data_IF_690791024598
#
_entry.id   IF_690791024598
#
_cell.length_a   1.000
_cell.length_b   1.000
_cell.length_c   1.000
_cell.angle_alpha   90.00
_cell.angle_beta   90.00
_cell.angle_gamma   90.00
#
_symmetry.space_group_name_H-M   'P 1'
#
loop_
_entity.id
_entity.type
_entity.pdbx_description
1 polymer ?
#
# COMPACT_ATOMS: atom_id res chain seq x y z
N UNK A 1 -31.55 24.81 21.71
CA UNK A 1 -31.91 23.47 21.10
C UNK A 1 -31.70 23.51 19.80
N UNK A 2 -30.13 22.97 19.27
CA UNK A 2 -30.32 22.43 17.49
C UNK A 2 -31.27 22.26 16.78
N UNK A 3 -32.15 22.68 15.77
CA UNK A 3 -32.59 22.44 14.61
C UNK A 3 -32.16 20.90 14.77
N UNK A 4 -33.20 19.97 14.32
CA UNK A 4 -32.90 18.57 13.90
C UNK A 4 -32.14 18.20 12.69
N UNK A 5 -32.66 19.17 11.91
CA UNK A 5 -31.42 19.10 10.41
C UNK A 5 -30.21 19.05 10.23
N UNK A 6 -29.35 19.94 11.24
CA UNK A 6 -28.39 19.99 11.86
C UNK A 6 -27.78 18.54 12.08
N UNK A 7 -28.77 17.87 12.59
CA UNK A 7 -27.83 16.65 13.79
C UNK A 7 -28.06 15.65 12.22
N UNK A 8 -29.14 15.55 11.63
CA UNK A 8 -29.43 14.77 10.69
C UNK A 8 -28.42 14.58 9.40
N UNK A 9 -27.88 15.91 8.85
CA UNK A 9 -26.53 16.15 8.13
C UNK A 9 -25.60 15.64 8.82
N UNK A 10 -25.19 15.92 10.33
CA UNK A 10 -23.84 15.48 11.02
C UNK A 10 -23.79 14.10 10.66
N UNK A 11 -24.87 13.35 10.92
CA UNK A 11 -24.99 11.59 10.92
C UNK A 11 -25.06 11.14 9.31
N UNK A 12 -25.16 12.07 7.93
CA UNK A 12 -25.05 11.80 7.02
C UNK A 12 -23.68 11.05 6.40
N UNK A 13 -24.17 9.97 5.46
CA UNK A 13 -22.49 9.28 4.77
C UNK A 13 -21.77 10.72 3.97
N UNK A 14 -22.09 11.17 3.31
CA UNK A 14 -21.48 12.95 3.35
C UNK A 14 -20.92 13.60 4.02
N UNK A 15 -21.45 13.75 5.45
CA UNK A 15 -20.53 14.33 6.34
C UNK A 15 -19.27 13.64 7.06
N UNK A 16 -18.44 12.08 6.94
CA UNK A 16 -17.30 11.41 6.76
C UNK A 16 -16.78 11.87 5.90
N UNK A 17 -17.26 12.86 4.60
CA UNK A 17 -16.05 12.59 3.44
C UNK A 17 -15.26 13.72 3.88
N UNK A 18 -13.78 13.19 3.65
CA UNK A 18 -12.64 14.03 3.89
C UNK A 18 -11.87 13.86 2.66
N UNK A 19 -11.42 15.37 1.73
CA UNK A 19 -10.76 15.04 0.57
C UNK A 19 -9.08 14.67 1.21
N UNK A 20 -8.44 14.73 2.07
CA UNK A 20 -7.45 14.43 2.66
C UNK A 20 -7.08 12.77 2.97
N UNK A 21 -7.97 12.07 2.80
CA UNK A 21 -8.62 10.59 3.23
C UNK A 21 -8.61 10.00 1.65
N UNK A 22 -8.25 9.60 1.06
CA UNK A 22 -8.58 9.14 -0.42
C UNK A 22 -9.90 7.60 0.15
N UNK A 23 -10.71 8.24 0.32
CA UNK A 23 -11.46 6.86 0.53
C UNK A 23 -12.78 6.18 -1.39
N UNK A 24 -12.79 5.08 -0.73
CA UNK A 24 -13.38 4.47 -2.25
C UNK A 24 -14.76 4.19 -1.73
N UNK A 25 -15.57 4.78 -2.69
CA UNK A 25 -16.81 4.66 -2.64
C UNK A 25 -17.22 3.51 -3.47
N UNK A 26 -18.40 2.67 -3.33
CA UNK A 26 -19.45 2.06 -3.62
C UNK A 26 -20.94 2.69 -3.77
N UNK A 27 -21.33 2.29 -5.21
CA UNK A 27 -22.87 2.29 -4.99
C UNK A 27 -23.48 0.90 -5.54
N UNK A 28 -24.77 0.35 -5.09
CA UNK A 28 -25.78 -0.50 -5.65
C UNK A 28 -25.63 -0.68 -6.74
N UNK A 29 -25.36 -2.39 -7.62
CA UNK A 29 -25.51 -2.41 -8.84
C UNK A 29 -26.83 -1.99 -9.41
N UNK A 30 -27.86 -1.26 -8.75
CA UNK A 30 -28.94 -0.86 -9.32
C UNK A 30 -29.14 0.37 -9.58
N UNK A 31 -28.56 1.07 -8.85
CA UNK A 31 -28.70 2.87 -8.93
C UNK A 31 -27.46 3.15 -9.65
N UNK A 32 -26.52 2.39 -9.93
CA UNK A 32 -24.85 2.89 -10.91
C UNK A 32 -25.42 2.17 -12.57
N UNK A 33 -26.56 1.81 -12.37
CA UNK A 33 -27.06 1.00 -13.48
C UNK A 33 -28.09 1.89 -14.46
N UNK A 34 -28.86 2.30 -14.00
CA UNK A 34 -29.88 2.64 -14.10
C UNK A 34 -30.27 4.31 -13.98
N UNK A 35 -29.49 4.51 -13.18
CA UNK A 35 -29.58 6.26 -12.73
C UNK A 35 -28.05 7.12 -12.74
N UNK A 36 -27.11 5.87 -12.77
CA UNK A 36 -25.56 6.80 -12.44
C UNK A 36 -25.70 7.42 -11.37
N UNK A 37 -25.86 7.19 -10.11
CA UNK A 37 -25.85 7.30 -8.90
C UNK A 37 -24.87 7.11 -7.91
N UNK A 38 -24.38 7.71 -7.13
CA UNK A 38 -23.44 7.57 -6.36
C UNK A 38 -23.47 8.53 -5.09
N UNK A 39 -24.72 8.77 -4.87
CA UNK A 39 -24.82 9.44 -3.38
C UNK A 39 -24.39 10.94 -3.49
N UNK A 40 -24.10 11.50 -4.68
CA UNK A 40 -23.21 12.66 -4.99
C UNK A 40 -24.06 13.48 -5.38
N UNK A 41 -23.37 14.98 -5.31
CA UNK A 41 -24.10 16.07 -6.10
C UNK A 41 -24.73 15.77 -7.27
N UNK A 42 -24.16 15.65 -8.37
CA UNK A 42 -24.19 15.28 -9.35
C UNK A 42 -23.79 13.89 -9.88
N UNK A 43 -25.22 13.19 -10.64
CA UNK A 43 -25.03 11.90 -11.15
C UNK A 43 -23.41 11.63 -12.03
N UNK A 44 -22.68 10.61 -12.22
CA UNK A 44 -21.50 10.03 -12.80
C UNK A 44 -21.90 9.14 -13.87
N UNK A 45 -22.15 9.45 -14.52
CA UNK A 45 -22.32 8.70 -15.59
C UNK A 45 -21.17 7.72 -16.32
N UNK A 46 -21.52 6.69 -16.08
CA UNK A 46 -20.81 5.38 -16.65
C UNK A 46 -20.83 4.39 -17.42
N UNK A 47 -21.37 4.66 -18.22
CA UNK A 47 -21.97 3.68 -19.46
C UNK A 47 -21.51 1.85 -18.72
N UNK A 48 -20.03 1.59 -19.00
CA UNK A 48 -19.30 0.59 -18.56
C UNK A 48 -17.98 0.89 -17.43
N UNK A 49 -18.42 1.95 -16.51
CA UNK A 49 -17.84 2.23 -15.29
C UNK A 49 -16.87 1.04 -13.92
N UNK A 50 -15.52 1.45 -13.61
CA UNK A 50 -15.63 0.91 -11.95
C UNK A 50 -16.74 0.39 -11.43
N UNK A 51 -16.54 -0.34 -10.47
CA UNK A 51 -17.61 -0.87 -9.38
C UNK A 51 -17.29 0.24 -8.36
N UNK A 52 -15.84 0.39 -8.21
CA UNK A 52 -15.44 1.42 -7.03
C UNK A 52 -15.07 2.69 -7.90
N UNK A 53 -15.40 3.91 -7.05
CA UNK A 53 -14.80 5.17 -7.48
C UNK A 53 -14.10 6.10 -6.04
N UNK A 54 -13.14 6.70 -6.75
CA UNK A 54 -12.54 7.89 -5.57
C UNK A 54 -13.09 9.43 -6.64
N UNK A 55 -13.48 9.87 -5.77
CA UNK A 55 -13.31 11.69 -6.07
C UNK A 55 -12.49 12.91 -5.02
N UNK A 56 -12.07 13.73 -5.58
CA UNK A 56 -11.66 14.73 -4.80
C UNK A 56 -11.85 15.70 -4.74
N UNK A 57 -13.28 16.00 -5.27
CA UNK A 57 -13.83 17.04 -4.54
C UNK A 57 -15.17 16.60 -4.89
N UNK A 58 -16.56 17.27 -3.67
CA UNK A 58 -17.60 17.26 -3.73
C UNK A 58 -18.59 17.96 -4.87
N UNK A 59 -18.30 18.72 -5.56
CA UNK A 59 -18.43 20.21 -6.10
C UNK A 59 -18.17 20.54 -7.63
N UNK A 60 -17.24 19.66 -8.26
CA UNK A 60 -16.42 19.91 -9.17
C UNK A 60 -17.30 20.20 -10.44
N UNK A 61 -19.32 20.57 -10.40
CA UNK A 61 -19.55 20.90 -11.10
C UNK A 61 -20.39 19.83 -11.78
N UNK A 62 -21.62 20.01 -12.49
CA UNK A 62 -22.24 19.19 -12.99
C UNK A 62 -22.23 17.90 -14.24
N UNK A 63 -22.16 17.29 -14.19
CA UNK A 63 -21.64 15.76 -15.40
C UNK A 63 -20.17 15.59 -15.57
N UNK A 64 -19.87 15.87 -16.64
CA UNK A 64 -17.77 15.57 -17.02
C UNK A 64 -17.07 16.09 -16.10
N UNK A 65 -17.42 16.71 -15.15
CA UNK A 65 -16.41 17.54 -14.68
C UNK A 65 -16.12 17.37 -13.50
N UNK A 66 -16.38 16.44 -12.63
CA UNK A 66 -16.68 16.03 -11.65
C UNK A 66 -15.31 14.80 -11.53
N UNK A 67 -14.13 15.59 -10.64
CA UNK A 67 -12.81 15.13 -10.43
C UNK A 67 -13.19 13.25 -9.85
N UNK A 68 -13.33 12.37 -10.99
CA UNK A 68 -13.28 10.99 -10.31
C UNK A 68 -12.63 10.30 -10.74
N UNK A 69 -12.00 8.99 -10.22
CA UNK A 69 -11.19 7.99 -10.65
C UNK A 69 -11.72 6.80 -10.36
N UNK A 70 -11.20 5.90 -10.76
CA UNK A 70 -11.00 4.03 -10.13
C UNK A 70 -10.57 3.98 -8.80
N UNK A 71 -11.38 3.76 -8.32
CA UNK A 71 -10.40 2.92 -7.27
C UNK A 71 -10.50 1.53 -7.01
N UNK A 72 -10.76 0.71 -7.79
CA UNK A 72 -10.89 -0.85 -8.61
C UNK A 72 -9.47 -1.46 -8.17
N UNK A 73 -8.22 -0.53 -8.07
CA UNK A 73 -6.84 -1.14 -7.58
C UNK A 73 -6.85 -1.20 -6.19
N UNK A 74 -7.00 -0.29 -5.86
CA UNK A 74 -7.12 -0.08 -4.37
C UNK A 74 -7.77 -1.00 -3.74
N UNK A 75 -9.38 -1.14 -4.01
CA UNK A 75 -10.63 -2.26 -3.57
C UNK A 75 -9.74 -3.50 -3.70
N UNK A 76 -9.50 -4.07 -4.69
CA UNK A 76 -8.88 -5.22 -5.49
C UNK A 76 -8.07 -5.70 -4.35
N UNK A 77 -6.94 -4.98 -4.36
CA UNK A 77 -5.94 -5.23 -3.28
C UNK A 77 -6.10 -5.68 -1.73
N UNK A 78 -7.39 -4.42 -1.12
CA UNK A 78 -8.09 -4.77 -0.12
C UNK A 78 -8.43 -6.20 0.35
N UNK A 79 -9.24 -6.22 -1.57
CA UNK A 79 -9.93 -7.52 -1.05
C UNK A 79 -9.08 -8.80 -0.74
N UNK A 80 -8.11 -8.72 -1.74
CA UNK A 80 -7.15 -9.88 -1.90
C UNK A 80 -6.11 -10.23 -1.02
N UNK A 81 -5.60 -9.10 -0.21
CA UNK A 81 -4.68 -8.84 0.54
C UNK A 81 -4.93 -8.69 1.84
N UNK A 82 -6.48 -8.14 2.22
CA UNK A 82 -6.91 -7.62 3.16
C UNK A 82 -7.39 -8.61 4.35
N UNK A 83 -7.32 -8.60 5.47
CA UNK A 83 -8.19 -9.18 6.30
C UNK A 83 -9.52 -9.94 6.04
N UNK A 84 -10.46 -9.68 5.36
CA UNK A 84 -11.88 -9.72 5.21
C UNK A 84 -11.50 -11.45 4.85
N UNK A 85 -10.33 -11.70 4.73
CA UNK A 85 -10.25 -12.95 3.57
C UNK A 85 -9.82 -13.94 5.13
N UNK A 86 -8.31 -13.32 6.01
CA UNK A 86 -8.18 -14.16 6.85
C UNK A 86 -6.38 -14.95 6.12
N UNK A 87 -6.39 -14.72 4.84
CA UNK A 87 -5.37 -15.70 3.91
C UNK A 87 -4.28 -15.26 4.26
N UNK A 88 -3.84 -14.18 4.36
CA UNK A 88 -2.01 -13.34 4.38
C UNK A 88 -2.35 -12.83 5.34
N UNK A 89 -1.71 -13.26 6.53
CA UNK A 89 -0.53 -13.21 7.80
C UNK A 89 0.27 -11.60 7.58
N UNK A 90 0.00 -10.77 7.99
CA UNK A 90 0.51 -9.23 7.78
C UNK A 90 1.49 -9.07 9.28
N UNK A 91 2.81 -8.88 9.41
CA UNK A 91 3.64 -8.89 9.64
C UNK A 91 4.38 -7.45 10.43
N UNK A 92 4.36 -7.05 11.19
CA UNK A 92 5.62 -5.31 10.96
C UNK A 92 6.39 -6.22 11.27
N UNK A 93 7.64 -5.06 11.25
CA UNK A 93 9.34 -5.35 11.17
C UNK A 93 9.30 -5.65 12.27
N UNK A 94 8.71 -4.67 13.41
CA UNK A 94 9.21 -5.25 14.87
C UNK A 94 8.64 -6.42 15.49
N UNK A 95 8.10 -7.09 14.73
CA UNK A 95 7.22 -8.10 15.49
C UNK A 95 7.58 -9.44 14.77
N UNK A 96 8.93 -9.00 13.84
CA UNK A 96 9.74 -10.46 13.74
C UNK A 96 10.82 -10.61 14.69
N UNK A 97 10.42 -11.74 15.49
CA UNK A 97 11.49 -11.93 16.30
C UNK A 97 12.71 -11.89 15.46
N UNK A 98 13.72 -10.90 16.30
CA UNK A 98 14.94 -10.29 16.13
C UNK A 98 15.91 -11.61 16.04
N UNK A 99 15.30 -12.50 16.93
CA UNK A 99 16.31 -13.61 17.35
C UNK A 99 15.58 -14.93 17.32
N UNK A 100 15.36 -15.78 16.02
CA UNK A 100 15.49 -16.89 15.81
C UNK A 100 16.67 -17.15 15.62
N UNK A 101 17.59 -17.09 15.99
CA UNK A 101 18.42 -17.81 16.41
C UNK A 101 17.78 -19.05 17.13
N UNK A 102 19.09 -20.04 15.98
CA UNK A 102 18.84 -21.35 16.17
C UNK A 102 17.95 -22.13 17.80
N UNK A 103 16.62 -22.62 17.60
CA UNK A 103 16.49 -23.57 18.82
C UNK A 103 17.19 -23.62 19.94
N UNK A 104 16.59 -22.49 21.03
CA UNK A 104 16.76 -23.16 22.20
C UNK A 104 15.88 -24.38 22.85
N UNK A 105 16.74 -25.07 23.17
CA UNK A 105 16.37 -26.52 23.20
C UNK A 105 15.21 -26.18 24.09
N UNK A 106 14.23 -27.23 23.73
CA UNK A 106 12.52 -26.87 24.29
C UNK A 106 12.68 -27.78 25.65
N UNK A 107 13.87 -27.78 26.26
CA UNK A 107 13.99 -28.77 27.60
C UNK A 107 14.67 -27.98 29.00
N UNK A 108 14.54 -26.72 28.42
CA UNK A 108 15.24 -25.48 29.75
C UNK A 108 14.45 -25.30 30.42
N UNK A 109 14.51 -25.61 31.75
CA UNK A 109 13.83 -25.84 32.86
C UNK A 109 13.34 -24.72 33.66
N UNK A 110 14.28 -23.11 32.79
CA UNK A 110 13.81 -21.82 33.30
C UNK A 110 12.76 -21.34 32.09
N UNK A 111 12.16 -22.20 31.56
CA UNK A 111 11.13 -21.75 30.63
C UNK A 111 9.80 -22.26 31.22
N UNK A 112 9.71 -23.03 32.00
CA UNK A 112 8.92 -23.57 33.34
C UNK A 112 8.09 -22.39 33.96
N UNK A 113 9.04 -21.13 34.82
CA UNK A 113 8.21 -20.22 35.30
C UNK A 113 7.40 -20.04 34.17
N UNK A 114 6.15 -19.97 34.17
CA UNK A 114 5.26 -19.04 33.52
C UNK A 114 4.87 -17.50 34.40
N UNK A 115 6.35 -16.81 34.08
CA UNK A 115 5.90 -15.58 34.30
C UNK A 115 5.05 -15.19 33.31
N UNK A 116 3.70 -14.99 33.73
CA UNK A 116 3.06 -13.77 33.40
C UNK A 116 4.44 -12.79 32.19
N UNK A 117 4.38 -12.93 30.97
CA UNK A 117 4.94 -12.30 30.30
C UNK A 117 3.43 -11.05 30.24
N UNK A 118 3.23 -10.84 31.13
CA UNK A 118 3.08 -9.08 30.75
C UNK A 118 3.62 -9.16 29.84
N UNK A 119 2.81 -9.16 28.13
CA UNK A 119 3.34 -8.57 27.31
C UNK A 119 4.12 -7.22 27.36
N UNK A 120 5.47 -6.89 27.58
CA UNK A 120 5.98 -5.77 27.36
C UNK A 120 6.10 -5.51 25.61
N UNK A 121 4.69 -6.16 25.06
CA UNK A 121 4.88 -5.31 24.15
C UNK A 121 5.30 -3.83 24.36
N UNK A 122 5.83 -3.71 23.31
CA UNK A 122 7.33 -2.51 24.17
C UNK A 122 6.39 -1.13 24.55
N UNK A 123 7.44 -0.20 25.78
CA UNK A 123 7.33 0.28 26.18
C UNK A 123 7.49 1.28 24.70
N UNK A 124 6.64 1.28 23.62
CA UNK A 124 6.84 2.41 22.75
C UNK A 124 6.81 3.11 23.15
N UNK A 125 7.85 4.12 23.55
CA UNK A 125 8.10 5.38 24.26
C UNK A 125 7.24 6.67 22.89
N UNK A 126 5.97 6.92 23.75
CA UNK A 126 5.41 7.89 23.00
C UNK A 126 6.14 9.36 23.22
N UNK A 127 6.73 9.73 22.03
CA UNK A 127 7.40 10.97 22.01
C UNK A 127 6.76 11.93 21.19
N UNK A 128 6.45 13.02 21.50
CA UNK A 128 5.67 14.06 20.32
C UNK A 128 6.90 14.04 19.59
N UNK A 129 6.14 14.13 17.86
CA UNK A 129 6.81 14.69 16.76
C UNK A 129 7.26 15.73 16.55
N UNK A 130 8.20 16.30 16.96
CA UNK A 130 8.74 17.57 17.06
C UNK A 130 8.87 18.47 15.90
N UNK A 131 9.05 17.25 14.69
CA UNK A 131 9.33 18.14 12.90
C UNK A 131 7.98 18.16 12.72
N UNK A 132 7.05 17.63 13.15
CA UNK A 132 5.77 18.06 12.61
C UNK A 132 5.09 19.25 13.36
N UNK A 133 6.02 20.22 14.29
CA UNK A 133 4.78 20.95 15.05
C UNK A 133 5.15 22.20 13.86
N UNK A 134 4.27 23.09 14.78
CA UNK A 134 3.85 24.64 14.19
C UNK A 134 5.23 25.21 15.03
N UNK A 135 5.19 26.10 15.29
CA UNK A 135 6.37 27.07 15.61
C UNK A 135 5.69 27.80 17.07
N UNK A 136 4.73 27.72 16.80
CA UNK A 136 3.67 27.93 18.05
C UNK A 136 3.48 26.73 19.11
N UNK A 137 2.97 26.10 18.06
CA UNK A 137 2.49 24.43 19.33
C UNK A 137 3.78 24.37 19.76
N UNK A 138 5.46 24.15 18.90
CA UNK A 138 6.55 24.02 19.12
C UNK A 138 6.44 24.78 20.84
N UNK A 139 6.67 26.07 21.16
CA UNK A 139 7.05 26.76 21.72
C UNK A 139 6.04 26.59 23.19
N UNK A 140 5.09 26.40 23.22
CA UNK A 140 4.07 26.36 23.96
C UNK A 140 4.42 24.26 24.71
N UNK A 141 4.96 23.74 23.92
CA UNK A 141 5.55 22.15 24.40
C UNK A 141 6.84 22.69 25.38
N UNK A 142 7.63 23.68 24.64
CA UNK A 142 8.81 23.86 25.74
C UNK A 142 9.14 24.42 26.88
N UNK A 143 7.67 25.99 26.66
CA UNK A 143 6.75 26.15 28.06
C UNK A 143 6.71 24.86 28.85
N UNK A 144 5.89 23.78 28.62
CA UNK A 144 5.17 22.89 29.23
C UNK A 144 6.54 22.00 30.17
N UNK A 145 8.01 21.89 28.88
CA UNK A 145 8.52 20.90 29.70
C UNK A 145 9.45 21.37 30.65
N UNK A 146 9.83 23.46 30.35
CA UNK A 146 9.63 24.00 31.53
C UNK A 146 9.94 23.77 32.89
N UNK A 147 8.38 23.49 32.73
CA UNK A 147 7.06 23.88 33.90
C UNK A 147 7.59 21.99 34.66
N UNK A 148 7.74 20.96 33.81
CA UNK A 148 7.88 19.77 34.20
C UNK A 148 9.02 19.44 34.58
N UNK A 149 10.42 20.86 34.28
CA UNK A 149 12.00 20.22 34.62
C UNK A 149 12.26 19.92 36.11
N UNK A 150 11.51 20.49 37.29
CA UNK A 150 11.14 20.22 38.57
C UNK A 150 10.91 18.78 38.89
N UNK A 151 10.06 17.86 38.65
CA UNK A 151 9.18 16.13 38.49
C UNK A 151 10.17 15.86 37.69
N UNK A 152 11.32 15.93 36.78
CA UNK A 152 12.08 15.24 36.06
C UNK A 152 13.66 15.21 36.83
N UNK A 153 13.75 16.22 37.56
CA UNK A 153 14.86 16.60 38.57
C UNK A 153 14.35 15.32 39.56
N UNK A 154 13.71 15.75 40.19
CA UNK A 154 13.03 15.16 41.60
C UNK A 154 12.97 13.42 41.37
N UNK A 155 12.67 13.15 39.74
CA UNK A 155 12.46 11.37 39.36
C UNK A 155 13.95 11.24 39.47
N UNK A 156 14.91 11.91 38.33
CA UNK A 156 16.24 11.34 38.46
C UNK A 156 16.85 11.12 40.05
N UNK A 157 16.50 12.31 40.98
CA UNK A 157 17.48 12.09 42.12
C UNK A 157 16.95 10.93 43.07
N UNK A 158 15.68 10.43 42.89
CA UNK A 158 15.16 8.95 43.41
C UNK A 158 15.47 7.74 42.35
N UNK A 159 15.88 8.00 40.69
CA UNK A 159 16.15 6.94 40.13
C UNK A 159 17.62 6.44 40.51
N UNK A 160 18.80 7.24 40.83
CA UNK A 160 19.95 7.50 40.83
C UNK A 160 20.27 6.63 42.07
N UNK A 161 21.28 5.91 42.39
CA UNK A 161 21.28 4.59 43.70
C UNK A 161 21.87 5.63 44.90
N UNK A 162 21.72 5.25 45.64
CA UNK A 162 21.61 6.30 47.17
C UNK A 162 23.41 6.86 47.22
N UNK A 163 24.25 5.69 47.18
CA UNK A 163 25.60 5.87 46.73
C UNK A 163 26.34 7.46 46.04
N UNK A 164 25.33 7.46 44.77
CA UNK A 164 25.43 8.84 44.09
C UNK A 164 24.99 9.77 44.68
N UNK A 165 23.46 9.29 45.27
CA UNK A 165 23.05 10.23 46.04
C UNK A 165 23.75 11.31 47.20
N UNK A 166 24.19 10.46 47.91
CA UNK A 166 25.04 10.77 49.18
C UNK A 166 26.22 12.08 48.62
N UNK A 167 27.23 11.23 47.26
CA UNK A 167 27.96 12.41 46.95
C UNK A 167 27.73 13.85 46.46
N UNK A 168 26.43 13.65 46.47
CA UNK A 168 26.03 14.73 46.39
C UNK A 168 25.20 15.87 46.94
N UNK A 169 26.29 16.43 47.75
CA UNK A 169 26.63 16.67 49.47
C UNK A 169 25.90 18.31 49.27
N UNK A 170 26.39 19.48 48.15
CA UNK A 170 26.06 20.46 48.09
C UNK A 170 24.41 20.85 47.22
N UNK A 171 24.02 21.56 47.55
CA UNK A 171 22.54 22.35 46.85
C UNK A 171 22.81 22.43 45.44
N UNK A 172 24.11 22.76 45.08
CA UNK A 172 24.17 22.90 43.09
C UNK A 172 24.48 21.86 42.83
N UNK A 173 25.04 20.66 43.72
CA UNK A 173 25.15 19.49 43.12
C UNK A 173 23.93 18.91 42.67
N UNK A 174 22.53 18.81 42.95
CA UNK A 174 21.49 18.47 42.99
C UNK A 174 20.49 19.32 41.47
N UNK A 175 21.44 20.27 41.06
CA UNK A 175 20.78 20.88 39.71
C UNK A 175 20.70 19.92 38.87
N UNK A 176 19.84 20.23 37.51
CA UNK A 176 20.25 19.47 36.25
C UNK A 176 21.15 19.90 35.91
N UNK A 177 21.78 20.37 35.55
CA UNK A 177 22.85 21.21 34.98
C UNK A 177 24.46 20.41 35.34
N UNK A 178 24.28 20.25 36.77
CA UNK A 178 25.26 19.46 37.31
C UNK A 178 25.24 17.86 36.76
N UNK A 179 23.93 17.48 36.60
CA UNK A 179 24.25 16.05 36.71
C UNK A 179 24.27 15.81 35.15
N UNK A 180 24.07 17.02 34.35
CA UNK A 180 24.62 16.66 32.86
C UNK A 180 25.64 16.38 32.91
N UNK A 181 26.43 17.32 33.36
CA UNK A 181 27.50 17.72 33.17
C UNK A 181 28.56 17.08 33.53
N UNK A 182 28.19 16.17 34.51
CA UNK A 182 29.04 14.96 35.24
C UNK A 182 28.81 13.47 35.06
N UNK A 183 27.94 13.73 33.51
CA UNK A 183 27.48 12.65 33.08
C UNK A 183 26.44 11.72 33.52
N UNK A 184 25.83 12.11 34.80
CA UNK A 184 24.90 11.35 35.46
C UNK A 184 23.72 11.15 35.04
N UNK A 185 23.36 11.63 33.98
CA UNK A 185 22.19 11.77 32.95
C UNK A 185 22.21 10.95 32.00
N UNK A 186 21.93 9.47 32.14
CA UNK A 186 22.09 8.80 30.52
C UNK A 186 21.20 9.41 29.52
N UNK A 187 21.14 9.35 27.99
CA UNK A 187 20.80 9.86 27.09
C UNK A 187 19.70 9.00 26.94
N UNK A 188 19.22 8.02 27.73
CA UNK A 188 17.82 7.04 27.80
C UNK A 188 16.86 8.08 28.94
N UNK A 189 17.69 9.18 29.56
CA UNK A 189 16.94 9.03 30.29
C UNK A 189 15.61 10.25 30.31
N UNK A 190 16.09 11.17 29.24
CA UNK A 190 15.09 12.12 28.67
C UNK A 190 14.11 11.60 28.12
N UNK A 191 14.34 10.88 27.04
CA UNK A 191 13.39 9.95 26.41
C UNK A 191 12.72 8.93 27.09
N UNK A 192 13.29 8.53 28.05
CA UNK A 192 12.27 7.61 29.43
C UNK A 192 11.01 8.87 29.92
N UNK A 193 11.70 10.08 30.64
CA UNK A 193 10.72 10.87 30.30
C UNK A 193 9.51 11.65 30.06
N UNK A 194 10.18 11.84 28.18
CA UNK A 194 9.19 12.21 27.24
C UNK A 194 7.90 11.12 27.48
N UNK A 195 8.32 10.44 27.50
CA UNK A 195 7.75 9.04 27.68
C UNK A 195 6.77 9.07 28.59
N UNK A 196 7.21 9.57 29.65
CA UNK A 196 6.45 9.40 30.73
C UNK A 196 5.62 10.72 31.09
N UNK A 197 5.63 11.67 29.98
CA UNK A 197 4.67 13.26 29.94
C UNK A 197 3.81 12.65 29.04
N UNK A 198 4.19 11.51 28.38
CA UNK A 198 2.93 11.41 26.97
C UNK A 198 2.17 10.55 28.14
N UNK A 199 2.83 9.32 28.19
CA UNK A 199 2.09 8.20 29.11
C UNK A 199 0.91 9.04 30.39
N UNK A 200 1.31 10.07 30.80
CA UNK A 200 0.71 10.96 31.54
C UNK A 200 -0.65 11.42 31.24
N UNK A 201 -0.39 12.23 29.67
CA UNK A 201 -1.46 12.99 29.12
C UNK A 201 -2.25 11.66 28.46
N UNK A 202 -1.90 10.49 28.47
CA UNK A 202 -2.70 9.42 27.77
C UNK A 202 -3.67 9.12 28.88
N UNK A 203 -3.23 9.07 30.32
CA UNK A 203 -4.21 8.60 31.38
C UNK A 203 -4.78 9.51 31.94
N UNK A 204 -4.44 11.13 31.89
CA UNK A 204 -5.25 12.06 32.03
C UNK A 204 -6.85 12.12 31.22
N UNK A 205 -8.00 11.71 32.17
CA UNK A 205 -9.12 11.83 31.61
C UNK A 205 -10.10 12.69 31.15
N UNK A 206 -9.06 14.42 31.86
CA UNK A 206 -9.27 15.25 31.31
C UNK A 206 -8.95 15.51 30.22
N UNK A 207 -7.73 15.12 29.42
CA UNK A 207 -7.61 15.45 28.17
C UNK A 207 -8.17 15.38 26.92
N UNK A 208 -8.11 16.42 26.42
CA UNK A 208 -8.91 16.62 25.07
C UNK A 208 -8.15 16.69 23.50
N UNK A 209 -6.63 16.05 23.95
CA UNK A 209 -6.00 15.70 23.16
C UNK A 209 -5.93 14.27 22.41
N UNK A 210 -6.57 13.85 21.17
CA UNK A 210 -6.54 13.12 20.64
C UNK A 210 -5.24 12.34 20.47
N UNK A 211 -4.35 11.43 20.84
CA UNK A 211 -3.21 10.65 19.91
C UNK A 211 -4.01 10.11 18.95
N UNK A 212 -3.15 10.04 18.07
CA UNK A 212 -3.19 8.60 16.42
C UNK A 212 -2.17 7.38 17.02
N UNK A 213 -2.70 6.86 17.40
CA UNK A 213 -1.64 5.48 17.05
C UNK A 213 -2.17 4.86 15.92
N UNK A 214 -1.13 5.18 15.19
CA UNK A 214 -1.53 4.12 14.18
C UNK A 214 -1.66 2.65 14.15
N UNK A 215 -2.79 2.05 13.79
CA UNK A 215 -2.97 0.51 13.60
C UNK A 215 -1.39 -0.07 13.31
N UNK A 216 -1.24 -1.29 13.84
CA UNK A 216 -0.05 -1.94 13.39
C UNK A 216 0.20 -2.56 12.01
N UNK A 217 -1.05 -2.45 11.43
CA UNK A 217 -1.03 -3.37 10.36
C UNK A 217 -1.56 -2.09 9.20
N UNK A 218 -1.76 -0.93 9.57
CA UNK A 218 -2.40 0.06 9.19
C UNK A 218 -3.84 0.19 8.52
N UNK A 219 -4.21 -0.49 9.30
CA UNK A 219 -5.74 -1.15 8.77
C UNK A 219 -5.77 -2.70 7.40
N UNK A 220 -5.32 -2.74 7.62
CA UNK A 220 -4.88 -3.96 5.85
C UNK A 220 -5.65 -5.03 6.83
N UNK A 221 -5.24 -5.30 8.27
CA UNK A 221 -5.87 -6.72 8.84
C UNK A 221 -6.54 -5.89 10.21
N UNK A 222 -7.61 -5.95 10.64
CA UNK A 222 -8.42 -6.25 12.33
C UNK A 222 -8.29 -7.24 13.14
N UNK A 223 -7.95 -8.73 12.14
CA UNK A 223 -7.61 -9.67 12.88
C UNK A 223 -6.58 -9.92 14.00
N UNK A 224 -6.49 -9.91 15.15
CA UNK A 224 -5.60 -10.64 15.63
C UNK A 224 -4.90 -11.65 15.08
N UNK A 225 -3.71 -11.89 15.47
CA UNK A 225 -3.22 -12.86 14.41
C UNK A 225 -3.62 -14.36 15.45
N UNK A 226 -4.00 -15.29 14.33
CA UNK A 226 -4.76 -16.43 14.55
C UNK A 226 -3.56 -17.11 15.54
N UNK A 227 -3.62 -17.78 16.94
CA UNK A 227 -2.85 -18.75 17.61
C UNK A 227 -3.08 -19.85 17.07
N UNK A 228 -4.05 -20.35 16.45
CA UNK A 228 -3.75 -21.89 15.77
C UNK A 228 -3.77 -21.89 14.88
N UNK A 229 -3.17 -23.20 14.53
CA UNK A 229 -3.52 -23.45 12.75
C UNK A 229 -4.70 -23.67 12.05
N UNK A 230 -5.58 -24.18 13.17
CA UNK A 230 -7.03 -23.87 12.87
C UNK A 230 -7.45 -22.72 12.25
N UNK A 231 -7.46 -21.83 12.63
CA UNK A 231 -7.88 -20.61 12.76
C UNK A 231 -6.81 -19.81 10.97
N UNK A 232 -5.57 -20.21 10.79
CA UNK A 232 -5.14 -19.91 9.60
C UNK A 232 -4.42 -21.00 8.98
N UNK A 233 -5.13 -21.00 7.90
CA UNK A 233 -4.57 -22.18 6.74
C UNK A 233 -3.25 -21.72 5.90
N UNK A 234 -2.25 -21.81 6.70
CA UNK A 234 -0.76 -21.61 5.77
C UNK A 234 -0.47 -22.34 4.39
N UNK A 235 -1.29 -23.33 4.58
CA UNK A 235 -1.58 -23.63 3.37
C UNK A 235 -2.21 -22.89 1.88
N UNK A 236 -3.21 -21.67 2.40
CA UNK A 236 -3.60 -21.32 1.31
C UNK A 236 -3.00 -20.44 0.19
N UNK A 237 -3.05 -21.17 -0.82
CA UNK A 237 -2.32 -20.95 -1.78
C UNK A 237 -3.42 -19.73 -2.82
N UNK A 238 -2.54 -18.37 -3.01
CA UNK A 238 -2.89 -17.88 -4.51
C UNK A 238 -2.21 -17.94 -5.44
N UNK A 239 -3.59 -17.84 -6.62
CA UNK A 239 -2.91 -18.02 -7.66
C UNK A 239 -2.10 -16.90 -8.31
N UNK A 240 -0.41 -16.75 -8.89
CA UNK A 240 0.15 -15.42 -9.57
C UNK A 240 0.63 -16.17 -10.85
N UNK A 241 1.63 -15.46 -10.94
CA UNK A 241 2.48 -15.72 -12.22
C UNK A 241 3.98 -15.15 -11.71
N UNK A 242 4.72 -16.39 -12.51
CA UNK A 242 6.22 -15.81 -12.37
C UNK A 242 6.62 -15.09 -13.54
N UNK A 243 7.65 -13.55 -13.51
CA UNK A 243 7.82 -12.59 -13.90
C UNK A 243 9.18 -12.81 -14.15
N UNK A 244 9.38 -12.20 -13.37
CA UNK A 244 11.45 -13.01 -14.01
C UNK A 244 12.12 -13.12 -12.70
N UNK A 245 13.71 -13.94 -13.15
CA UNK A 245 14.45 -14.18 -11.99
C UNK A 245 14.85 -12.63 -11.71
N UNK A 246 15.33 -12.28 -9.92
CA UNK A 246 15.66 -11.33 -10.03
C UNK A 246 17.10 -11.03 -10.07
N UNK A 247 17.88 -10.11 -10.53
CA UNK A 247 19.44 -10.34 -11.09
C UNK A 247 19.92 -10.21 -9.96
N UNK A 248 21.68 -10.97 -10.24
CA UNK A 248 22.62 -11.34 -9.50
C UNK A 248 22.62 -9.99 -8.84
N UNK A 249 22.77 -8.70 -9.02
CA UNK A 249 22.87 -7.28 -8.85
C UNK A 249 22.04 -6.88 -7.79
N UNK A 250 20.91 -6.80 -7.85
CA UNK A 250 20.09 -6.28 -7.26
C UNK A 250 20.04 -7.17 -5.67
N UNK A 251 19.73 -8.63 -5.77
CA UNK A 251 20.17 -9.50 -5.16
C UNK A 251 21.72 -9.44 -4.41
N UNK A 252 22.39 -8.84 -4.59
CA UNK A 252 23.84 -8.37 -4.35
C UNK A 252 23.28 -7.30 -3.30
N UNK A 253 22.71 -6.07 -4.10
CA UNK A 253 22.80 -4.89 -3.47
C UNK A 253 21.88 -4.90 -2.46
N UNK A 254 20.96 -5.68 -2.07
CA UNK A 254 20.18 -6.19 -1.23
C UNK A 254 20.68 -7.02 0.09
N UNK A 255 21.57 -8.02 -0.40
CA UNK A 255 22.32 -8.18 0.80
C UNK A 255 22.87 -7.84 1.73
N UNK A 256 24.07 -6.87 0.86
CA UNK A 256 25.09 -5.87 1.16
C UNK A 256 24.64 -5.19 2.55
N UNK A 257 23.15 -4.47 2.55
CA UNK A 257 23.01 -4.25 3.45
C UNK A 257 22.48 -4.67 4.59
N UNK A 258 22.18 -5.91 4.45
CA UNK A 258 22.19 -6.31 5.76
C UNK A 258 23.31 -7.61 6.08
N UNK A 259 24.43 -7.02 5.51
CA UNK A 259 25.80 -7.98 6.11
C UNK A 259 26.49 -7.49 7.30
N UNK A 260 25.26 -7.21 8.30
CA UNK A 260 25.71 -7.15 9.27
C UNK A 260 26.07 -8.62 10.46
N UNK A 261 25.15 -9.93 9.90
CA UNK A 261 24.77 -11.37 10.44
C UNK A 261 25.80 -12.13 9.88
N UNK A 262 27.45 -12.95 10.00
CA UNK A 262 28.24 -13.89 9.24
C UNK A 262 27.29 -14.97 8.77
N UNK A 263 26.42 -14.84 7.89
CA UNK A 263 25.70 -16.25 7.55
C UNK A 263 26.63 -16.66 6.12
N UNK A 264 27.18 -18.09 5.95
CA UNK A 264 27.73 -18.28 4.94
C UNK A 264 26.70 -18.12 3.70
N UNK A 265 27.55 -17.61 2.73
CA UNK A 265 27.07 -17.22 1.64
C UNK A 265 27.37 -18.38 0.63
N UNK A 266 25.95 -18.73 0.65
CA UNK A 266 25.80 -20.51 -0.22
C UNK A 266 25.93 -19.73 -2.15
N UNK A 267 26.98 -20.54 -2.20
CA UNK A 267 26.80 -19.77 -3.53
C UNK A 267 26.07 -20.73 -4.89
N UNK A 268 24.94 -20.62 -4.83
CA UNK A 268 23.97 -21.32 -5.57
C UNK A 268 23.29 -20.51 -6.44
N UNK A 269 23.10 -21.20 -7.98
CA UNK A 269 22.41 -20.25 -8.61
C UNK A 269 20.69 -20.49 -8.93
N UNK A 270 19.89 -20.04 -7.33
CA UNK A 270 19.31 -20.59 -6.77
C UNK A 270 19.01 -18.69 -6.75
N UNK A 271 18.29 -18.19 -7.96
CA UNK A 271 17.78 -16.61 -7.36
C UNK A 271 16.62 -16.55 -7.20
N UNK A 272 15.80 -15.97 -6.42
CA UNK A 272 14.20 -15.10 -6.20
C UNK A 272 13.57 -15.39 -7.68
N UNK A 273 12.52 -15.39 -7.30
CA UNK A 273 12.18 -15.34 -8.51
C UNK A 273 10.95 -14.50 -8.21
N UNK A 274 10.84 -12.44 -9.45
CA UNK A 274 9.69 -12.15 -9.07
C UNK A 274 8.39 -12.61 -9.28
N UNK A 275 7.50 -12.57 -8.32
CA UNK A 275 5.80 -13.37 -8.60
C UNK A 275 4.53 -11.97 -8.79
N UNK A 276 3.67 -12.10 -9.30
CA UNK A 276 2.81 -11.08 -9.57
C UNK A 276 1.83 -12.11 -9.12
N UNK A 277 1.71 -11.63 -7.90
CA UNK A 277 0.55 -11.94 -7.16
C UNK A 277 -0.75 -10.91 -6.77
N UNK A 278 -1.97 -11.17 -6.84
CA UNK A 278 -2.84 -9.99 -6.61
C UNK A 278 -2.93 -8.98 -7.39
N UNK A 279 -2.60 -8.56 -8.29
CA UNK A 279 -1.98 -7.32 -8.06
C UNK A 279 -0.72 -6.42 -7.48
N UNK A 280 -0.13 -7.19 -6.84
CA UNK A 280 1.05 -7.15 -6.43
C UNK A 280 2.79 -7.53 -6.84
N UNK A 281 3.88 -7.61 -6.33
CA UNK A 281 4.74 -8.24 -6.82
C UNK A 281 5.33 -8.15 -5.79
N UNK A 282 5.67 -10.55 -5.58
CA UNK A 282 5.92 -10.78 -4.72
C UNK A 282 7.53 -11.57 -4.82
N UNK A 283 8.65 -11.81 -3.62
CA UNK A 283 9.08 -12.69 -4.08
C UNK A 283 9.40 -14.35 -3.75
N UNK A 284 9.82 -15.20 -4.57
CA UNK A 284 10.41 -16.28 -3.97
C UNK A 284 11.18 -16.43 -2.97
N UNK A 285 10.87 -17.37 -1.45
CA UNK A 285 11.49 -17.60 -0.64
C UNK A 285 12.80 -18.35 -1.46
N UNK A 286 14.10 -18.12 -0.54
CA UNK A 286 15.25 -18.31 -1.01
C UNK A 286 15.87 -19.62 0.01
N UNK A 287 14.66 -20.95 -0.69
CA UNK A 287 15.49 -22.01 0.29
C UNK A 287 16.79 -21.95 0.14
N UNK A 288 17.96 -22.77 1.21
CA UNK A 288 19.17 -22.87 0.92
C UNK A 288 19.44 -24.27 0.59
N UNK A 289 18.36 -25.10 0.57
CA UNK A 289 17.91 -26.49 -0.56
C UNK A 289 18.64 -26.39 -1.75
N UNK A 290 19.38 -27.04 -2.23
CA UNK A 290 19.20 -27.34 -3.73
C UNK A 290 17.72 -27.75 -4.41
N UNK A 291 17.43 -26.74 -4.85
CA UNK A 291 15.74 -26.82 -5.94
C UNK A 291 15.97 -27.57 -7.29
N UNK A 292 16.91 -27.86 -7.47
CA UNK A 292 17.26 -28.89 -8.76
C UNK A 292 16.75 -30.00 -8.77
N UNK A 293 16.36 -30.61 -7.51
CA UNK A 293 15.92 -32.03 -7.88
C UNK A 293 14.36 -32.34 -7.55
N UNK A 294 13.93 -31.39 -7.85
CA UNK A 294 12.39 -31.37 -7.48
C UNK A 294 12.18 -31.76 -9.04
N UNK A 295 12.37 -32.91 -9.46
CA UNK A 295 11.56 -33.53 -10.45
C UNK A 295 11.05 -33.45 -11.60
N UNK A 296 11.49 -32.11 -13.03
CA UNK A 296 10.85 -32.11 -13.54
C UNK A 296 9.07 -31.64 -14.40
N UNK A 297 8.18 -31.46 -13.19
CA UNK A 297 7.00 -31.01 -13.03
C UNK A 297 7.35 -29.60 -13.64
N UNK A 298 8.45 -28.49 -12.94
CA UNK A 298 8.00 -27.39 -12.45
C UNK A 298 8.20 -26.56 -13.67
N UNK A 299 8.47 -27.00 -14.90
CA UNK A 299 9.40 -26.77 -16.26
C UNK A 299 8.35 -25.03 -16.45
N UNK A 300 7.24 -25.34 -15.96
CA UNK A 300 6.03 -24.22 -16.28
C UNK A 300 6.61 -23.11 -16.12
N UNK A 301 7.16 -22.77 -14.48
CA UNK A 301 7.75 -22.19 -13.89
C UNK A 301 8.99 -21.11 -14.64
N UNK A 302 9.84 -21.64 -15.41
CA UNK A 302 11.24 -21.33 -15.54
C UNK A 302 10.91 -19.91 -16.78
N UNK A 303 10.26 -20.56 -17.68
CA UNK A 303 9.68 -19.81 -18.57
C UNK A 303 8.62 -18.88 -18.49
N UNK A 304 9.03 -17.58 -18.11
CA UNK A 304 8.39 -16.55 -18.60
C UNK A 304 7.49 -16.07 -19.94
N UNK A 305 6.46 -15.97 -20.20
CA UNK A 305 6.11 -15.32 -21.99
C UNK A 305 5.84 -14.62 -21.21
N UNK A 306 6.74 -13.17 -22.17
CA UNK A 306 6.79 -11.79 -21.68
C UNK A 306 5.67 -11.28 -23.17
N UNK A 307 5.71 -12.23 -23.65
CA UNK A 307 4.64 -11.91 -25.41
C UNK A 307 3.22 -11.88 -24.87
N UNK A 308 3.01 -12.28 -23.71
CA UNK A 308 1.25 -12.64 -23.60
C UNK A 308 0.79 -13.46 -24.07
N UNK A 309 1.27 -14.10 -25.27
CA UNK A 309 0.46 -14.90 -26.02
C UNK A 309 -0.28 -16.69 -25.33
N UNK A 310 0.79 -16.97 -24.22
CA UNK A 310 0.20 -17.92 -23.42
C UNK A 310 0.29 -17.51 -22.37
N UNK A 311 -1.28 -17.21 -21.92
CA UNK A 311 -1.24 -17.23 -19.81
C UNK A 311 -1.49 -18.31 -19.13
N UNK A 312 -0.86 -19.62 -19.87
CA UNK A 312 -1.21 -20.09 -19.19
C UNK A 312 0.74 -20.31 -18.72
N UNK A 313 1.45 -20.18 -19.22
CA UNK A 313 3.15 -19.87 -19.31
C UNK A 313 3.37 -18.98 -17.97
N UNK A 314 4.07 -19.65 -16.71
CA UNK A 314 4.89 -19.03 -15.34
C UNK A 314 3.53 -18.77 -14.28
N UNK A 315 2.24 -19.06 -15.11
CA UNK A 315 1.13 -19.11 -14.27
C UNK A 315 1.01 -20.58 -12.89
N UNK A 316 1.27 -19.98 -11.55
CA UNK A 316 1.83 -21.11 -10.87
C UNK A 316 0.46 -20.50 -9.31
N UNK A 317 0.49 -21.87 -8.31
CA UNK A 317 0.01 -21.46 -7.35
C UNK A 317 0.70 -21.14 -5.93
N UNK A 318 0.99 -20.22 -5.39
CA UNK A 318 2.12 -19.73 -4.42
C UNK A 318 1.68 -19.53 -3.23
N UNK A 319 2.24 -19.73 -2.09
CA UNK A 319 1.81 -20.12 -0.63
C UNK A 319 2.19 -18.64 -0.15
N UNK A 320 2.10 -17.76 0.55
CA UNK A 320 2.10 -16.58 1.08
C UNK A 320 3.39 -17.52 2.68
N UNK A 321 4.54 -17.21 2.19
CA UNK A 321 5.38 -17.91 4.16
C UNK A 321 4.84 -16.19 4.42
N UNK A 322 5.51 -14.68 4.43
CA UNK A 322 5.82 -14.16 4.78
C UNK A 322 4.93 -12.31 4.26
N UNK A 323 4.32 -11.95 4.87
CA UNK A 323 4.13 -10.66 4.39
C UNK A 323 4.16 -9.54 5.36
N UNK A 324 4.82 -8.78 4.79
CA UNK A 324 5.70 -7.36 5.61
C UNK A 324 5.30 -6.47 5.06
N UNK A 325 4.78 -5.70 5.85
CA UNK A 325 4.36 -3.77 5.85
C UNK A 325 5.46 -3.37 6.29
N UNK A 326 6.63 -2.68 5.31
CA UNK A 326 8.09 -1.99 5.26
C UNK A 326 7.90 -0.45 5.62
N UNK A 327 6.79 0.20 4.98
CA UNK A 327 6.27 1.22 5.54
C UNK A 327 5.08 1.80 5.04
N UNK A 328 3.74 2.31 5.49
CA UNK A 328 2.62 2.09 5.31
C UNK A 328 2.43 3.59 4.57
N UNK A 329 1.03 3.50 3.61
CA UNK A 329 0.43 4.10 2.81
C UNK A 329 0.59 5.78 3.70
N UNK A 330 1.14 6.82 2.54
CA UNK A 330 1.38 8.00 3.39
C UNK A 330 0.34 8.57 2.29
N UNK A 331 -0.47 9.22 3.25
CA UNK A 331 -1.30 10.17 2.99
C UNK A 331 -0.95 11.89 2.09
N UNK A 332 -0.81 11.57 0.98
CA UNK A 332 0.11 12.70 0.12
C UNK A 332 -0.46 13.93 0.20
N UNK A 333 -1.56 14.42 0.68
CA UNK A 333 -1.75 15.91 0.64
C UNK A 333 -1.11 16.33 2.00
N UNK A 334 -1.25 15.45 2.88
CA UNK A 334 -0.70 15.57 4.50
C UNK A 334 0.80 16.18 4.51
N UNK A 335 1.61 15.03 4.13
CA UNK A 335 3.08 15.44 4.32
C UNK A 335 3.22 16.60 3.61
N UNK A 336 2.79 17.04 2.39
CA UNK A 336 3.01 18.39 1.42
C UNK A 336 2.46 19.65 2.41
N UNK A 337 1.25 19.67 3.13
CA UNK A 337 0.97 20.59 3.85
C UNK A 337 1.94 21.60 5.24
N UNK A 338 2.73 20.31 5.49
CA UNK A 338 3.43 20.14 6.94
C UNK A 338 4.45 21.08 5.83
N UNK A 339 5.35 20.86 5.18
CA UNK A 339 6.32 21.00 4.85
C UNK A 339 7.15 22.58 4.50
N UNK A 340 5.66 23.33 4.62
CA UNK A 340 5.79 25.02 4.83
C UNK A 340 5.50 25.63 3.55
N UNK A 341 6.10 24.47 2.35
CA UNK A 341 5.84 24.84 0.99
C UNK A 341 4.42 25.38 0.40
N UNK A 342 4.20 26.50 1.18
CA UNK A 342 3.42 27.36 0.21
C UNK A 342 2.62 26.98 -1.22
N UNK A 343 1.73 26.31 -1.33
CA UNK A 343 1.12 25.72 -2.46
C UNK A 343 0.67 26.92 -3.59
N UNK A 344 1.73 27.88 -4.04
CA UNK A 344 1.62 28.44 -4.88
C UNK A 344 1.59 28.71 -5.96
N UNK A 345 2.37 27.14 -6.74
CA UNK A 345 2.48 26.57 -8.05
C UNK A 345 1.53 26.30 -8.14
N UNK A 346 0.11 26.45 -9.09
CA UNK A 346 -0.52 25.43 -9.82
C UNK A 346 -1.06 24.19 -9.68
N UNK A 347 -2.55 24.66 -9.12
CA UNK A 347 -3.20 24.08 -8.18
C UNK A 347 -3.92 23.03 -9.83
N UNK A 348 -3.21 22.73 -10.93
CA UNK A 348 -4.16 22.26 -12.22
C UNK A 348 -2.78 20.98 -12.30
N UNK A 349 -1.90 20.54 -12.02
CA UNK A 349 -1.68 19.36 -11.95
C UNK A 349 -2.75 18.17 -11.96
N UNK A 350 -3.09 17.92 -13.37
CA UNK A 350 -3.94 16.92 -13.67
C UNK A 350 -3.68 15.42 -12.82
N UNK A 351 -4.91 15.50 -11.92
CA UNK A 351 -4.67 14.59 -10.88
C UNK A 351 -4.33 13.32 -11.02
N UNK A 352 -4.41 12.60 -12.57
CA UNK A 352 -3.93 11.79 -13.29
C UNK A 352 -2.21 11.60 -12.98
N UNK A 353 -1.61 12.56 -12.61
CA UNK A 353 -0.02 12.40 -12.27
C UNK A 353 0.03 12.11 -10.53
N UNK A 354 -0.85 12.43 -9.84
CA UNK A 354 -0.63 12.44 -8.51
C UNK A 354 -0.46 10.95 -8.27
N UNK A 355 0.95 10.31 -7.80
CA UNK A 355 0.84 8.70 -6.73
C UNK A 355 -0.36 8.38 -6.69
N UNK A 356 -0.62 7.56 -6.60
CA UNK A 356 -1.38 6.77 -5.38
C UNK A 356 -1.07 6.37 -4.51
N UNK A 357 -1.73 6.23 -2.97
CA UNK A 357 -1.55 6.15 -1.95
C UNK A 357 -0.95 4.33 -1.45
N UNK A 358 -1.18 3.71 -2.68
CA UNK A 358 -1.06 2.59 -2.75
C UNK A 358 0.52 2.34 -3.36
N UNK A 359 0.86 3.03 -4.21
CA UNK A 359 2.66 3.35 -4.73
C UNK A 359 3.97 4.29 -3.43
N UNK A 360 3.24 5.03 -2.51
CA UNK A 360 3.90 4.86 -1.43
C UNK A 360 4.26 3.95 -0.76
N UNK A 361 3.46 2.78 -0.41
CA UNK A 361 3.51 1.58 0.42
C UNK A 361 4.40 0.67 -0.08
N UNK A 362 5.19 0.32 0.82
CA UNK A 362 6.43 -0.50 0.60
C UNK A 362 5.24 -1.67 1.46
N UNK A 363 6.21 -2.98 0.86
CA UNK A 363 5.62 -3.95 1.34
C UNK A 363 6.63 -4.94 1.08
N UNK A 364 6.69 -5.94 1.61
CA UNK A 364 7.67 -7.21 0.97
C UNK A 364 7.48 -8.82 1.39
N UNK A 365 6.62 -9.37 0.32
CA UNK A 365 5.88 -10.20 0.35
C UNK A 365 6.90 -11.69 -0.10
N UNK A 366 7.33 -12.35 0.58
CA UNK A 366 7.66 -13.81 0.49
C UNK A 366 6.63 -14.74 0.20
N UNK A 367 7.02 -15.88 -0.79
CA UNK A 367 6.30 -16.86 -1.16
C UNK A 367 7.17 -17.74 -2.01
N UNK A 368 6.50 -19.50 -1.52
CA UNK A 368 6.66 -20.54 -2.22
C UNK A 368 5.79 -20.94 -3.24
N UNK A 369 6.36 -21.77 -3.92
CA UNK A 369 5.55 -22.40 -5.12
C UNK A 369 4.75 -23.36 -3.66
N UNK A 370 3.46 -23.67 -4.57
CA UNK A 370 2.79 -24.68 -3.86
C UNK A 370 2.74 -26.04 -4.83
N UNK A 371 2.98 -27.01 -4.53
CA UNK A 371 2.85 -28.34 -5.25
C UNK A 371 1.50 -29.08 -5.36
N UNK A 372 0.63 -28.74 -4.78
CA UNK A 372 -0.80 -29.01 -4.86
C UNK A 372 -1.04 -28.96 -6.19
N UNK A 373 -1.15 -29.47 -7.38
CA UNK A 373 -2.20 -30.00 -8.19
C UNK A 373 -3.64 -30.09 -7.88
N UNK A 374 -4.18 -28.95 -7.25
CA UNK A 374 -5.19 -29.09 -7.40
C UNK A 374 -6.11 -29.42 -8.87
N UNK A 375 -6.96 -29.85 -9.18
CA UNK A 375 -7.89 -29.51 -10.68
C UNK A 375 -8.18 -28.31 -10.80
N UNK A 376 -8.33 -28.51 -12.31
CA UNK A 376 -7.49 -27.62 -13.04
C UNK A 376 -9.08 -26.27 -13.11
N UNK A 377 -9.27 -25.79 -12.38
CA UNK A 377 -9.67 -24.31 -12.42
C UNK A 377 -8.60 -23.56 -12.84
N UNK A 378 -9.19 -22.83 -13.97
CA UNK A 378 -8.57 -21.97 -15.22
C UNK A 378 -7.79 -21.19 -14.39
N UNK A 379 -6.35 -21.47 -14.36
CA UNK A 379 -5.50 -20.55 -13.61
C UNK A 379 -4.78 -19.27 -14.93
N UNK A 380 -5.86 -18.69 -13.94
CA UNK A 380 -6.16 -17.11 -15.19
C UNK A 380 -6.76 -17.12 -16.16
N UNK A 381 -8.08 -17.39 -15.78
CA UNK A 381 -9.15 -16.56 -16.23
C UNK A 381 -10.02 -15.75 -16.16
N UNK A 382 -10.29 -14.90 -17.08
CA UNK A 382 -10.92 -13.38 -17.08
C UNK A 382 -10.68 -12.61 -16.40
N UNK A 383 -11.67 -13.05 -14.89
CA UNK A 383 -11.94 -12.83 -13.21
C UNK A 383 -9.98 -12.02 -13.13
N UNK A 384 -9.20 -12.39 -13.23
CA UNK A 384 -8.14 -11.86 -12.37
C UNK A 384 -7.05 -10.98 -12.99
N UNK A 385 -6.94 -11.03 -14.43
CA UNK A 385 -6.25 -9.98 -15.38
C UNK A 385 -7.92 -9.33 -15.44
N UNK A 386 -7.24 -7.61 -14.99
CA UNK A 386 -8.03 -6.62 -14.85
C UNK A 386 -9.11 -7.08 -15.62
N UNK A 387 -10.80 -6.83 -16.18
CA UNK A 387 -11.47 -6.45 -17.43
C UNK A 387 -10.79 -5.27 -17.87
N UNK A 388 -10.18 -5.45 -18.45
CA UNK A 388 -9.13 -4.17 -19.76
C UNK A 388 -10.66 -4.33 -20.58
N UNK A 389 -11.10 -3.39 -20.51
CA UNK A 389 -12.11 -2.71 -21.16
C UNK A 389 -12.24 -3.32 -22.33
N UNK A 390 -13.32 -4.70 -22.95
CA UNK A 390 -12.62 -5.60 -24.54
C UNK A 390 -11.69 -4.60 -25.05
N UNK A 391 -10.79 -4.82 -25.36
CA UNK A 391 -10.09 -4.22 -26.75
C UNK A 391 -10.13 -4.71 -27.32
N UNK A 392 -11.61 -6.42 -27.99
CA UNK A 392 -11.77 -6.72 -28.98
C UNK A 392 -11.56 -5.83 -30.34
N UNK A 393 -12.52 -4.60 -30.11
CA UNK A 393 -11.64 -3.82 -31.06
C UNK A 393 -9.97 -3.55 -31.59
N UNK A 394 -9.53 -3.15 -30.19
CA UNK A 394 -8.12 -2.75 -30.81
C UNK A 394 -7.25 -4.17 -30.76
N UNK A 395 -7.78 -5.48 -30.57
CA UNK A 395 -6.98 -7.34 -30.46
C UNK A 395 -7.71 -7.16 -31.90
N UNK A 396 -9.02 -7.26 -32.26
CA UNK A 396 -9.49 -7.18 -34.00
C UNK A 396 -8.88 -6.49 -34.60
N UNK A 397 -8.12 -5.13 -34.57
CA UNK A 397 -7.17 -4.27 -35.66
C UNK A 397 -5.92 -4.44 -35.08
N UNK A 398 -5.40 -5.10 -33.69
CA UNK A 398 -4.19 -5.69 -34.11
C UNK A 398 -3.86 -7.07 -34.44
N UNK A 399 -5.12 -7.72 -34.98
CA UNK A 399 -4.68 -8.71 -35.26
C UNK A 399 -5.22 -8.94 -36.96
N UNK A 400 -6.21 -7.83 -37.46
CA UNK A 400 -6.45 -7.26 -38.52
C UNK A 400 -5.04 -6.76 -39.57
N UNK A 401 -4.61 -5.87 -38.54
CA UNK A 401 -3.14 -4.86 -38.78
C UNK A 401 -1.70 -6.15 -39.26
N UNK A 402 -1.62 -7.44 -38.89
CA UNK A 402 -0.56 -8.06 -38.64
C UNK A 402 0.67 -7.83 -37.84
N UNK A 403 0.56 -6.63 -36.95
CA UNK A 403 1.33 -6.17 -36.23
C UNK A 403 1.79 -6.80 -35.04
N UNK A 404 1.42 -8.05 -34.86
CA UNK A 404 1.50 -9.10 -33.72
C UNK A 404 2.77 -10.45 -34.08
N UNK A 405 3.51 -10.06 -35.57
CA UNK A 405 4.64 -11.13 -35.87
C UNK A 405 5.93 -10.89 -34.61
N UNK A 406 6.96 -12.43 -34.81
CA UNK A 406 7.90 -12.08 -33.93
C UNK A 406 8.98 -10.99 -34.61
N UNK A 407 9.34 -10.45 -33.68
CA UNK A 407 10.34 -8.91 -33.70
C UNK A 407 11.33 -9.25 -34.81
N UNK A 408 12.15 -10.70 -35.12
CA UNK A 408 12.37 -10.74 -36.49
C UNK A 408 12.41 -10.95 -37.96
N UNK A 409 10.70 -10.98 -37.60
CA UNK A 409 10.43 -10.92 -39.14
C UNK A 409 9.46 -9.32 -39.85
N UNK A 410 9.85 -8.89 -38.68
CA UNK A 410 9.43 -7.04 -39.29
C UNK A 410 10.12 -6.39 -39.94
N UNK A 411 9.52 -5.98 -41.16
CA UNK A 411 10.29 -4.78 -42.16
C UNK A 411 10.45 -3.46 -41.11
N UNK A 412 11.38 -2.91 -41.22
CA UNK A 412 11.53 -1.71 -40.69
C UNK A 412 10.92 -0.99 -40.92
N UNK A 413 9.48 -0.40 -40.52
CA UNK A 413 9.02 0.68 -41.61
C UNK A 413 7.43 0.24 -42.16
N UNK A 414 7.26 -1.07 -42.15
CA UNK A 414 5.71 -1.90 -42.79
C UNK A 414 4.82 -1.46 -41.77
N UNK A 415 4.79 -1.40 -40.18
CA UNK A 415 3.99 -0.62 -39.61
C UNK A 415 3.21 0.93 -39.84
N UNK A 416 4.26 1.65 -40.45
CA UNK A 416 4.28 3.30 -40.55
C UNK A 416 2.99 3.31 -41.99
N UNK A 417 3.87 2.25 -43.19
CA UNK A 417 3.47 2.37 -44.58
C UNK A 417 1.78 1.64 -44.39
N UNK A 418 1.83 0.89 -43.38
CA UNK A 418 0.24 0.49 -42.89
C UNK A 418 -0.68 1.48 -42.48
N UNK A 419 -0.01 2.21 -41.84
CA UNK A 419 -0.87 3.17 -40.92
C UNK A 419 -1.47 4.54 -41.99
N UNK A 420 -0.61 4.43 -43.10
CA UNK A 420 -0.75 5.59 -43.83
C UNK A 420 -1.69 5.60 -44.67
N UNK A 421 -1.53 4.26 -45.38
CA UNK A 421 -3.19 3.33 -46.26
C UNK A 421 -4.00 3.48 -45.70
N UNK A 422 -3.90 3.30 -44.56
CA UNK A 422 -5.33 3.42 -43.51
C UNK A 422 -5.57 4.33 -43.19
N UNK A 423 -4.99 5.64 -42.86
CA UNK A 423 -5.43 7.01 -43.56
C UNK A 423 -6.11 7.48 -44.45
N UNK A 424 -5.13 6.61 -45.80
CA UNK A 424 -5.40 7.44 -46.92
C UNK A 424 -6.80 6.93 -47.50
N UNK A 425 -7.21 5.26 -46.63
CA UNK A 425 -8.60 5.08 -47.00
C UNK A 425 -9.42 5.52 -46.63
N UNK A 426 -9.58 5.79 -45.12
CA UNK A 426 -10.29 6.41 -44.07
C UNK A 426 -10.86 8.38 -44.40
N UNK A 427 -10.04 8.26 -45.49
CA UNK A 427 -10.16 9.69 -46.34
C UNK A 427 -10.82 9.58 -46.81
N UNK A 428 -10.95 8.39 -48.00
CA UNK A 428 -11.65 8.11 -48.97
C UNK A 428 -12.98 7.76 -49.04
N UNK A 429 -12.94 7.09 -47.83
CA UNK A 429 -14.36 6.91 -47.42
C UNK A 429 -15.46 8.06 -46.96
N UNK A 430 -14.84 9.25 -46.40
CA UNK A 430 -14.66 10.39 -45.92
C UNK A 430 -15.47 10.83 -47.08
N UNK A 431 -14.80 11.17 -47.63
CA UNK A 431 -14.81 11.90 -49.09
C UNK A 431 -16.21 11.18 -50.02
N UNK A 432 -15.89 9.76 -50.21
CA UNK A 432 -17.62 9.35 -50.75
C UNK A 432 -18.86 9.39 -49.81
N UNK A 433 -18.45 9.40 -48.54
CA UNK A 433 -19.69 9.66 -47.55
C UNK A 433 -20.17 10.94 -47.92
N UNK A 434 -19.25 12.03 -47.69
CA UNK A 434 -19.16 13.54 -48.17
C UNK A 434 -20.09 13.42 -49.25
N UNK A 435 -20.00 13.20 -50.46
CA UNK A 435 -20.57 12.92 -51.30
C UNK A 435 -22.19 12.46 -51.39
N UNK A 436 -22.22 11.59 -50.77
CA UNK A 436 -23.91 10.50 -50.82
C UNK A 436 -24.52 11.90 -50.24
N UNK A 437 -23.90 12.45 -48.82
CA UNK A 437 -24.51 13.12 -48.42
C UNK A 437 -25.10 14.87 -49.65
N UNK A 438 -23.82 15.31 -50.02
CA UNK A 438 -24.24 16.26 -50.67
C UNK A 438 -25.32 15.84 -51.89
N UNK A 439 -25.10 14.62 -52.30
CA UNK A 439 -26.59 13.94 -53.24
C UNK A 439 -27.58 13.80 -52.17
N UNK A 440 -27.74 13.67 -51.34
CA UNK A 440 -29.23 13.29 -50.66
C UNK A 440 -29.41 14.75 -50.43
N UNK A 441 -28.94 15.61 -49.90
CA UNK A 441 -29.17 17.24 -49.69
C UNK A 441 -29.98 18.02 -51.12
N UNK A 442 -29.03 17.65 -52.18
CA UNK A 442 -29.44 18.15 -53.58
C UNK A 442 -30.76 17.91 -54.11
N UNK A 443 -31.66 16.24 -53.50
CA UNK A 443 -32.28 15.44 -53.61
C UNK A 443 -33.52 16.34 -53.30
N UNK A 444 -33.22 16.62 -51.75
CA UNK A 444 -34.19 16.79 -51.09
C UNK A 444 -34.07 18.52 -51.35
N UNK A 445 -33.40 19.08 -52.10
CA UNK A 445 -33.78 20.75 -52.07
C UNK A 445 -35.08 20.31 -53.44
N UNK A 446 -34.72 19.77 -54.74
CA UNK A 446 -35.33 19.59 -55.68
C UNK A 446 -36.51 19.24 -55.11
N UNK A 447 -37.23 18.94 -54.57
CA UNK A 447 -38.55 18.27 -54.01
C UNK A 447 -39.16 19.09 -53.29
N UNK A 448 -38.55 19.99 -52.66
CA UNK A 448 -39.37 21.56 -51.65
C UNK A 448 -39.91 22.47 -52.32
N UNK A 449 -39.73 22.07 -53.79
CA UNK A 449 -39.82 23.88 -54.85
C UNK A 449 -40.76 23.05 -55.80
N UNK A 450 -41.17 22.13 -55.60
CA UNK A 450 -42.92 21.83 -56.54
C UNK A 450 -43.72 21.93 -55.20
#
# INVERSE_FOLDING_TARGET
MSSPFPQLLRRANIATYDPLITRIYTSTPSSKSQHSDWGLKFAIHLPRGPRYIKFSSLDAGPGFKCDWRSGEREARFISAWGGASGKVRWQNEDDIPKYMLPSKNIFSIESLVEDEDIDVEGNEMWIRDVESMSEEDFEVFLERIRKERKRFLDGRLKDMPESTRSSLGLPEDKTLVHLATAGKTTGGSTANFQAQLMADDLIDPNSTQLHSKPHRVHGLSYSKQPTSTNDHNPAATHVGRALNKISRYDDAHRKASNIVAGTNLARGNNLPWVVGLGGLTAKTAQKSGRVFDVSSSSSDLEETDYTRSDKSRGAGRFRVIRAQLGSPPTVLALKESTAGSRFGGKWRTSGASLPSPMDTFKFDIEVAPSSMTGPEDDLGSREWVGREVKTSKLQAFASEMAIGGPRSQRRRGEGLEILKEKRLAEKAKKEETREILANLFARIGKNAGQ
#
